data_IF_193821002253
#
_entry.id   IF_193821002253
#
_cell.length_a   1.000
_cell.length_b   1.000
_cell.length_c   1.000
_cell.angle_alpha   90.00
_cell.angle_beta   90.00
_cell.angle_gamma   90.00
#
_symmetry.space_group_name_H-M   'P 1'
#
loop_
_entity.id
_entity.type
_entity.pdbx_description
1 polymer ?
#
# COMPACT_ATOMS: atom_id res chain seq x y z
N UNK A 1 -46.45 29.97 41.52
CA UNK A 1 -47.32 29.43 42.50
C UNK A 1 -48.54 28.85 41.97
N UNK A 2 -48.63 27.70 42.31
CA UNK A 2 -49.61 26.26 42.57
C UNK A 2 -49.49 25.91 40.82
N UNK A 3 -49.52 24.69 41.38
CA UNK A 3 -50.04 23.09 40.66
C UNK A 3 -51.39 22.96 40.76
N UNK A 4 -52.11 22.59 40.02
CA UNK A 4 -52.80 21.26 40.40
C UNK A 4 -52.58 19.96 39.65
N UNK A 5 -52.62 18.99 40.51
CA UNK A 5 -52.74 17.75 40.17
C UNK A 5 -54.08 17.53 39.91
N UNK A 6 -54.59 16.23 39.12
CA UNK A 6 -54.08 14.45 39.00
C UNK A 6 -54.93 13.89 37.90
N UNK A 7 -54.90 12.37 37.15
CA UNK A 7 -55.38 11.10 38.22
C UNK A 7 -54.79 10.38 36.88
N UNK A 8 -53.60 9.65 36.71
CA UNK A 8 -53.84 8.34 36.86
C UNK A 8 -54.71 7.61 35.86
N UNK A 9 -54.22 6.80 35.29
CA UNK A 9 -54.39 5.22 34.71
C UNK A 9 -53.01 4.58 34.32
N UNK A 10 -53.40 3.58 35.82
CA UNK A 10 -52.22 2.56 35.59
C UNK A 10 -52.89 1.43 34.76
N UNK A 11 -52.13 0.71 33.83
CA UNK A 11 -52.62 -0.30 32.80
C UNK A 11 -51.01 -1.22 32.33
N UNK A 12 -50.78 -1.93 33.65
CA UNK A 12 -49.88 -2.75 33.10
C UNK A 12 -50.42 -3.69 32.27
N UNK A 13 -49.88 -4.41 31.23
CA UNK A 13 -49.67 -5.52 29.62
C UNK A 13 -48.40 -5.89 29.88
N UNK A 14 -47.93 -7.57 30.13
CA UNK A 14 -47.01 -7.98 29.89
C UNK A 14 -46.68 -8.40 28.85
N UNK A 15 -45.82 -8.67 28.78
CA UNK A 15 -44.69 -9.35 28.04
C UNK A 15 -45.29 -10.00 26.34
N UNK A 16 -45.26 -10.29 25.60
CA UNK A 16 -45.53 -11.34 24.51
C UNK A 16 -44.24 -10.58 22.58
N UNK A 17 -43.01 -10.41 22.75
CA UNK A 17 -42.09 -10.20 21.41
C UNK A 17 -42.41 -11.54 20.69
N UNK A 18 -43.17 -11.47 19.86
CA UNK A 18 -43.44 -12.86 18.84
C UNK A 18 -42.13 -12.12 17.71
N UNK A 19 -40.89 -13.00 17.77
CA UNK A 19 -40.05 -12.94 16.68
C UNK A 19 -40.54 -13.77 15.37
N UNK A 20 -40.60 -13.36 14.14
CA UNK A 20 -40.39 -14.13 13.23
C UNK A 20 -39.06 -14.69 12.90
N UNK A 21 -39.41 -16.22 13.04
CA UNK A 21 -38.54 -17.29 12.66
C UNK A 21 -38.18 -17.16 11.13
N UNK A 22 -37.30 -17.37 10.32
CA UNK A 22 -36.71 -18.79 9.40
C UNK A 22 -36.30 -17.40 8.41
N UNK A 23 -35.35 -17.08 7.95
CA UNK A 23 -34.01 -16.73 6.79
C UNK A 23 -32.35 -16.92 7.52
N UNK A 24 -32.32 -18.54 7.08
CA UNK A 24 -30.96 -19.24 7.31
C UNK A 24 -30.41 -18.64 6.38
N UNK A 25 -29.32 -17.49 6.72
CA UNK A 25 -28.37 -17.55 5.66
C UNK A 25 -27.13 -18.41 5.74
N UNK A 26 -26.80 -18.57 4.27
CA UNK A 26 -25.78 -19.61 4.66
C UNK A 26 -24.30 -19.03 4.90
N UNK A 27 -23.97 -20.10 6.04
CA UNK A 27 -22.57 -19.53 7.17
C UNK A 27 -21.37 -19.45 5.68
N UNK A 28 -21.36 -18.16 5.28
CA UNK A 28 -19.89 -18.00 4.97
C UNK A 28 -18.65 -18.66 5.49
N UNK A 29 -18.23 -19.52 5.01
CA UNK A 29 -16.99 -20.33 5.95
C UNK A 29 -15.91 -19.32 5.05
N UNK A 30 -15.60 -18.05 5.79
CA UNK A 30 -14.28 -17.30 5.56
C UNK A 30 -12.95 -17.98 5.30
N UNK A 31 -12.53 -18.95 4.88
CA UNK A 31 -11.51 -19.32 4.63
C UNK A 31 -11.01 -18.34 3.88
N UNK A 32 -10.16 -17.77 4.37
CA UNK A 32 -8.54 -16.93 3.78
C UNK A 32 -8.49 -17.90 2.39
N UNK A 33 -8.68 -17.13 1.14
CA UNK A 33 -8.22 -17.64 0.01
C UNK A 33 -6.63 -17.40 0.03
N UNK A 34 -6.18 -18.60 -0.60
CA UNK A 34 -4.79 -19.62 -0.48
C UNK A 34 -3.86 -18.35 -0.89
N UNK A 35 -2.97 -17.60 -0.13
CA UNK A 35 -2.19 -16.92 -0.60
C UNK A 35 -0.72 -17.46 -1.05
N UNK A 36 -0.95 -17.64 -2.03
CA UNK A 36 -0.06 -18.04 -3.26
C UNK A 36 1.39 -17.08 -2.55
N UNK A 37 2.36 -17.60 -2.31
CA UNK A 37 3.68 -16.09 -2.16
C UNK A 37 3.75 -15.31 -3.57
N UNK A 38 4.60 -14.13 -3.37
CA UNK A 38 4.96 -13.63 -4.56
C UNK A 38 5.98 -14.26 -4.98
N UNK A 39 5.56 -14.91 -5.92
CA UNK A 39 6.91 -16.16 -6.80
C UNK A 39 6.93 -15.16 -7.94
N UNK A 40 8.52 -14.64 -7.86
CA UNK A 40 8.41 -14.12 -9.59
C UNK A 40 8.54 -15.19 -10.88
N UNK A 41 7.14 -14.70 -11.68
CA UNK A 41 7.32 -15.79 -12.68
C UNK A 41 8.33 -15.23 -13.43
N UNK A 42 9.26 -16.79 -13.65
CA UNK A 42 10.18 -17.00 -14.64
C UNK A 42 9.39 -17.48 -16.06
N UNK A 43 8.49 -16.75 -16.39
CA UNK A 43 8.58 -17.12 -18.02
C UNK A 43 8.99 -16.65 -19.01
N UNK A 44 9.78 -17.25 -19.76
CA UNK A 44 10.62 -17.06 -21.34
C UNK A 44 9.49 -16.84 -22.08
N UNK A 45 8.66 -16.82 -22.03
CA UNK A 45 7.68 -16.48 -23.81
C UNK A 45 6.81 -14.79 -23.46
N UNK A 46 7.09 -14.07 -23.98
CA UNK A 46 6.84 -13.01 -24.85
C UNK A 46 7.56 -12.03 -25.35
N UNK A 47 8.22 -12.10 -26.41
CA UNK A 47 8.74 -11.29 -27.21
C UNK A 47 8.57 -9.61 -27.67
N UNK A 48 9.00 -8.71 -27.14
CA UNK A 48 9.25 -7.23 -26.84
C UNK A 48 8.04 -6.82 -25.67
N UNK A 49 8.13 -7.40 -25.24
CA UNK A 49 7.47 -7.05 -23.40
C UNK A 49 8.72 -5.70 -23.27
N UNK A 50 8.93 -4.90 -23.01
CA UNK A 50 10.03 -4.40 -21.82
C UNK A 50 9.75 -5.23 -20.94
N UNK A 51 10.56 -5.86 -20.53
CA UNK A 51 10.32 -6.81 -19.31
C UNK A 51 10.38 -5.58 -17.57
N UNK A 52 9.68 -5.88 -17.27
CA UNK A 52 9.17 -5.29 -16.20
C UNK A 52 10.74 -4.88 -15.24
N UNK A 53 11.17 -3.91 -16.01
CA UNK A 53 12.33 -3.53 -15.01
C UNK A 53 12.78 -3.48 -13.69
N UNK A 54 13.12 -4.42 -13.09
CA UNK A 54 13.26 -5.12 -11.42
C UNK A 54 14.84 -5.32 -10.88
N UNK A 55 15.45 -4.32 -10.97
CA UNK A 55 17.18 -4.12 -10.35
C UNK A 55 17.17 -4.19 -9.13
N UNK A 56 16.53 -3.93 -8.20
CA UNK A 56 16.51 -4.26 -7.06
C UNK A 56 16.06 -5.76 -6.37
N UNK A 57 16.51 -5.71 -5.35
CA UNK A 57 15.80 -7.13 -4.49
C UNK A 57 14.77 -6.65 -3.43
N UNK A 58 14.67 -8.03 -2.40
CA UNK A 58 13.47 -7.90 -1.83
C UNK A 58 13.72 -6.66 -0.58
N UNK A 59 12.14 -5.99 -0.05
CA UNK A 59 12.57 -4.62 0.59
C UNK A 59 11.74 -5.15 1.93
N UNK A 60 12.43 -3.90 2.59
CA UNK A 60 11.67 -3.88 4.19
C UNK A 60 10.92 -3.33 3.95
N UNK A 61 10.02 -3.22 4.87
CA UNK A 61 8.93 -2.00 5.05
C UNK A 61 8.63 -1.47 6.59
N UNK A 62 8.43 -0.51 6.77
CA UNK A 62 7.72 -0.08 7.88
C UNK A 62 6.49 1.26 7.56
N UNK A 63 5.98 0.98 8.92
CA UNK A 63 4.49 1.86 8.55
C UNK A 63 4.86 3.35 8.74
N UNK A 64 4.34 4.13 8.55
CA UNK A 64 4.29 5.63 8.57
C UNK A 64 3.14 6.15 8.24
N UNK A 65 1.64 5.41 8.05
CA UNK A 65 0.45 5.53 7.71
C UNK A 65 0.02 6.48 8.74
N UNK A 66 -0.76 8.08 7.89
CA UNK A 66 -0.66 9.34 8.96
C UNK A 66 -2.02 10.18 8.64
N UNK A 67 -2.78 11.12 9.26
CA UNK A 67 -3.89 12.17 8.06
C UNK A 67 -2.87 12.86 7.43
N UNK A 68 -1.16 12.58 7.50
CA UNK A 68 -0.51 13.75 6.64
C UNK A 68 -0.36 12.56 5.39
N UNK A 69 -0.80 11.48 5.26
CA UNK A 69 -0.25 10.96 4.37
C UNK A 69 -0.92 11.04 2.87
N UNK A 70 -0.17 10.65 1.66
CA UNK A 70 -0.91 10.65 0.75
C UNK A 70 -2.20 9.63 0.45
N UNK A 71 -2.97 9.94 -0.17
CA UNK A 71 -4.05 9.30 -1.28
C UNK A 71 -3.43 7.72 -1.70
N UNK A 72 -4.40 6.73 -1.08
CA UNK A 72 -4.08 5.86 -2.12
C UNK A 72 -4.33 4.99 -3.45
N UNK A 73 -5.18 6.08 -3.96
CA UNK A 73 -5.12 6.30 -5.05
C UNK A 73 -4.53 6.65 -5.88
N UNK A 74 -4.03 7.74 -5.42
CA UNK A 74 -2.89 8.79 -5.92
C UNK A 74 -1.86 7.40 -6.51
N UNK A 75 -1.00 6.90 -5.02
CA UNK A 75 0.07 5.88 -5.56
C UNK A 75 -0.41 4.76 -6.44
N UNK A 76 -1.77 3.96 -6.08
CA UNK A 76 -1.78 3.27 -6.89
C UNK A 76 -2.22 3.91 -8.75
N UNK A 77 -1.86 5.26 -8.99
CA UNK A 77 -2.45 6.23 -10.39
C UNK A 77 -0.85 5.70 -10.94
N UNK A 78 0.33 6.43 -9.99
CA UNK A 78 1.66 6.11 -10.18
C UNK A 78 2.29 4.82 -10.70
N UNK A 79 1.91 3.61 -9.85
CA UNK A 79 1.96 2.07 -10.08
C UNK A 79 0.77 2.38 -11.64
N UNK A 80 0.05 2.49 -12.01
CA UNK A 80 -0.31 2.36 -13.05
C UNK A 80 0.13 3.01 -14.69
N UNK A 81 0.49 3.68 -14.18
CA UNK A 81 1.52 5.13 -14.93
C UNK A 81 2.65 4.09 -15.81
N UNK A 82 3.24 3.67 -14.91
CA UNK A 82 4.40 3.24 -15.00
C UNK A 82 4.38 1.80 -15.13
N UNK A 83 3.88 0.99 -15.44
CA UNK A 83 3.47 -0.55 -15.93
C UNK A 83 4.44 -1.07 -16.90
N UNK A 84 4.69 0.12 -17.57
CA UNK A 84 5.26 0.10 -19.15
C UNK A 84 6.84 -0.47 -18.76
N UNK A 85 7.31 -0.58 -17.56
CA UNK A 85 8.62 -0.78 -17.38
C UNK A 85 9.78 0.44 -17.65
N UNK A 86 10.71 0.20 -17.31
CA UNK A 86 11.58 1.28 -17.10
C UNK A 86 12.45 1.67 -16.41
N UNK A 87 13.66 1.48 -16.30
CA UNK A 87 14.94 1.69 -15.07
C UNK A 87 15.11 3.47 -15.03
N UNK A 88 15.11 3.97 -13.59
CA UNK A 88 15.62 5.10 -13.23
C UNK A 88 17.36 5.12 -12.64
N UNK A 89 17.72 5.95 -13.27
CA UNK A 89 19.54 6.12 -12.77
C UNK A 89 19.36 7.22 -11.47
N UNK A 90 19.76 6.36 -10.66
CA UNK A 90 19.58 7.77 -9.30
C UNK A 90 21.07 7.87 -8.22
N UNK A 91 21.67 9.29 -9.25
CA UNK A 91 22.67 9.57 -8.68
C UNK A 91 22.75 9.23 -7.68
N UNK A 92 24.15 9.36 -6.76
CA UNK A 92 24.64 9.37 -5.30
C UNK A 92 24.10 11.26 -4.37
N UNK A 93 23.69 11.38 -3.31
CA UNK A 93 23.45 12.23 -2.66
C UNK A 93 22.15 11.96 -1.48
N UNK A 94 21.74 13.00 -1.50
CA UNK A 94 20.14 13.10 -0.67
C UNK A 94 19.29 12.22 -1.63
N UNK A 95 18.00 12.84 -0.84
CA UNK A 95 16.46 11.89 -1.69
C UNK A 95 16.14 12.60 -2.54
N UNK A 96 16.05 11.19 -3.50
CA UNK A 96 15.81 11.87 -5.04
C UNK A 96 14.44 11.58 -5.36
N UNK A 97 13.18 12.06 -5.76
CA UNK A 97 12.08 12.01 -6.18
C UNK A 97 12.34 11.16 -7.58
N UNK A 98 11.40 10.26 -7.25
CA UNK A 98 11.35 9.09 -8.78
C UNK A 98 9.57 9.68 -9.49
N UNK A 99 9.03 9.61 -8.70
CA UNK A 99 7.42 9.32 -9.00
C UNK A 99 6.59 10.51 -8.62
N UNK A 100 5.75 11.12 -8.97
CA UNK A 100 4.70 11.85 -8.13
C UNK A 100 3.08 11.71 -8.98
N UNK A 101 2.50 11.31 -8.24
CA UNK A 101 0.93 11.63 -9.06
C UNK A 101 0.05 12.43 -7.78
N UNK A 102 -0.42 13.23 -8.22
CA UNK A 102 -1.70 13.73 -6.93
C UNK A 102 -0.97 14.30 -5.45
N UNK A 103 -1.48 13.72 -4.65
CA UNK A 103 -0.94 13.78 -2.84
C UNK A 103 0.53 12.62 -2.99
N UNK A 104 0.30 12.02 -3.96
CA UNK A 104 1.51 10.83 -3.47
C UNK A 104 3.15 10.95 -4.76
N UNK A 105 3.89 11.06 -3.75
CA UNK A 105 5.40 10.91 -4.29
C UNK A 105 6.16 9.80 -3.75
N UNK A 106 6.80 9.36 -4.78
CA UNK A 106 8.31 7.91 -3.73
C UNK A 106 9.49 9.08 -4.31
N UNK A 107 10.54 8.90 -3.40
CA UNK A 107 11.50 9.28 -3.09
C UNK A 107 12.41 7.63 -3.00
N UNK A 108 14.07 8.11 -3.10
CA UNK A 108 14.66 7.18 -2.60
C UNK A 108 15.74 7.32 -2.62
N UNK A 109 16.98 6.66 -2.09
CA UNK A 109 18.61 7.49 -1.62
C UNK A 109 19.31 6.39 -1.78
N UNK A 110 20.68 6.71 -2.09
CA UNK A 110 21.30 5.30 -1.67
C UNK A 110 21.71 5.99 0.03
N UNK A 111 21.41 4.24 0.50
CA UNK A 111 22.44 4.47 2.38
C UNK A 111 23.69 3.74 2.55
N UNK A 112 24.28 3.50 1.35
CA UNK A 112 25.99 3.07 2.08
C UNK A 112 26.70 3.99 1.24
N UNK A 113 27.92 3.32 2.07
CA UNK A 113 29.35 4.32 0.97
C UNK A 113 29.35 4.11 -0.07
N UNK A 114 29.09 4.72 -1.01
CA UNK A 114 29.62 4.46 -2.13
C UNK A 114 29.05 5.89 -3.09
N UNK A 115 30.29 5.86 -3.73
CA UNK A 115 30.04 6.79 -5.55
C UNK A 115 29.71 6.51 -6.31
N UNK A 116 28.76 5.45 -6.48
CA UNK A 116 28.12 4.84 -7.63
C UNK A 116 26.08 5.03 -7.18
N UNK A 117 25.93 5.69 -8.37
CA UNK A 117 24.61 5.82 -8.95
C UNK A 117 23.83 4.07 -8.68
N UNK A 118 22.67 4.27 -8.14
CA UNK A 118 21.89 3.04 -8.56
C UNK A 118 20.63 2.86 -9.29
N UNK A 119 20.24 1.99 -9.80
CA UNK A 119 19.25 1.58 -10.74
C UNK A 119 18.25 0.84 -9.46
N UNK A 120 17.04 1.97 -10.14
CA UNK A 120 16.13 1.67 -9.58
C UNK A 120 14.38 1.45 -10.34
N UNK A 121 14.08 0.17 -10.86
CA UNK A 121 13.20 -0.50 -11.70
C UNK A 121 11.81 0.32 -11.46
N UNK A 122 11.07 0.44 -12.66
CA UNK A 122 9.39 0.53 -12.52
C UNK A 122 8.63 -0.88 -11.71
N UNK A 123 9.29 -1.60 -11.67
CA UNK A 123 8.60 -2.71 -11.24
C UNK A 123 9.19 -2.89 -9.38
N UNK A 124 10.14 -2.22 -9.27
CA UNK A 124 10.44 -1.98 -8.02
C UNK A 124 9.37 -0.82 -6.97
N UNK A 125 9.41 -0.08 -8.13
CA UNK A 125 8.31 1.04 -7.51
C UNK A 125 6.88 0.73 -7.39
N UNK A 126 6.51 -0.44 -8.39
CA UNK A 126 4.88 -1.45 -8.27
C UNK A 126 4.85 -1.59 -7.15
N UNK A 127 5.69 -2.57 -6.99
CA UNK A 127 5.78 -3.68 -5.99
C UNK A 127 5.77 -2.67 -4.59
N UNK A 128 6.59 -1.88 -4.04
CA UNK A 128 6.89 -1.26 -3.11
C UNK A 128 5.69 -0.29 -2.98
N UNK A 129 4.75 0.10 -3.93
CA UNK A 129 3.49 0.85 -3.85
C UNK A 129 2.86 -0.34 -3.60
N UNK A 130 2.05 -1.32 -3.88
CA UNK A 130 1.13 -2.42 -3.72
C UNK A 130 1.37 -2.85 -1.95
N UNK A 131 2.86 -3.12 -2.10
CA UNK A 131 3.05 -4.16 -0.63
C UNK A 131 2.76 -3.03 0.20
N UNK A 132 2.83 -1.47 0.37
CA UNK A 132 2.67 -1.04 1.30
C UNK A 132 1.08 -0.39 1.34
N UNK A 133 0.40 -0.46 0.30
CA UNK A 133 -0.87 0.06 0.07
C UNK A 133 -1.48 -1.78 0.97
N UNK A 134 -1.00 -2.97 0.92
CA UNK A 134 -1.59 -3.83 1.14
C UNK A 134 -1.09 -4.06 2.70
N UNK A 135 0.09 -3.29 3.38
CA UNK A 135 0.21 -3.80 4.92
C UNK A 135 0.12 -2.50 5.20
N UNK A 136 0.22 -1.56 4.82
CA UNK A 136 -0.24 -0.04 5.95
C UNK A 136 -1.21 0.49 5.28
N UNK A 137 -2.32 0.46 4.47
CA UNK A 137 -3.22 0.90 4.43
C UNK A 137 -3.98 1.71 5.81
N UNK A 138 -3.93 2.64 6.01
CA UNK A 138 -5.06 3.39 6.72
C UNK A 138 -5.83 4.46 6.54
N UNK A 139 -7.36 4.29 6.40
CA UNK A 139 -8.39 4.72 5.55
C UNK A 139 -8.42 4.83 4.07
N UNK A 140 -7.89 5.79 3.72
CA UNK A 140 -7.98 5.70 2.02
C UNK A 140 -6.48 6.50 2.16
N UNK A 141 -5.48 6.44 2.91
CA UNK A 141 -4.51 7.30 2.90
C UNK A 141 -3.09 6.08 2.94
N UNK A 142 -2.00 5.81 3.04
CA UNK A 142 -0.93 5.29 3.10
C UNK A 142 0.52 5.71 3.27
N UNK A 143 1.34 6.11 4.06
CA UNK A 143 2.99 6.30 3.97
C UNK A 143 3.66 4.83 4.71
N UNK A 144 4.65 4.39 3.73
CA UNK A 144 5.49 3.69 4.27
C UNK A 144 6.77 4.25 4.13
N UNK A 145 7.68 3.53 4.22
CA UNK A 145 9.20 3.68 4.10
C UNK A 145 10.40 2.15 4.49
N UNK A 146 11.22 2.38 3.46
CA UNK A 146 12.15 0.58 3.95
C UNK A 146 13.15 1.09 3.27
N UNK A 147 14.17 -0.21 2.80
CA UNK A 147 15.35 -0.29 2.27
C UNK A 147 14.89 -1.67 1.52
N UNK A 148 15.61 -1.43 0.34
CA UNK A 148 15.73 -2.69 -0.98
C UNK A 148 17.33 -2.65 -1.10
N UNK A 149 18.18 -3.80 -1.48
CA UNK A 149 19.21 -3.81 -2.24
C UNK A 149 19.21 -3.65 -3.57
N UNK A 150 20.13 -2.70 -4.20
CA UNK A 150 19.43 -2.49 -6.00
C UNK A 150 20.65 -2.33 -6.51
N UNK A 151 20.81 -2.61 -7.90
CA UNK A 151 21.61 -3.03 -8.44
C UNK A 151 22.58 -1.13 -8.35
N UNK A 152 24.10 -1.19 -8.73
CA UNK A 152 24.55 -0.37 -9.07
C UNK A 152 24.99 0.15 -10.68
N UNK A 153 25.69 0.99 -11.18
CA UNK A 153 25.36 1.31 -12.93
C UNK A 153 26.27 0.96 -12.81
N UNK A 154 27.54 0.16 -12.03
CA UNK A 154 28.90 -0.39 -12.75
C UNK A 154 28.66 -2.36 -11.99
N UNK A 155 28.66 -2.88 -11.42
CA UNK A 155 28.91 -4.29 -11.05
C UNK A 155 28.91 -4.23 -9.57
N UNK A 156 27.33 -4.68 -9.43
CA UNK A 156 27.33 -4.95 -7.48
C UNK A 156 25.49 -4.91 -7.04
N UNK A 157 25.72 -4.36 -5.70
CA UNK A 157 24.43 -4.19 -4.99
C UNK A 157 24.73 -3.20 -3.89
N UNK A 158 23.72 -2.16 -3.95
CA UNK A 158 23.78 -1.16 -2.95
C UNK A 158 22.70 -0.81 -1.75
N UNK A 159 22.55 -0.54 -0.53
CA UNK A 159 21.58 -0.54 -0.35
C UNK A 159 20.85 1.00 -0.55
N UNK A 160 19.30 0.70 -0.97
CA UNK A 160 18.39 2.24 -1.29
C UNK A 160 17.88 2.33 -0.27
N UNK A 161 17.39 3.25 0.46
CA UNK A 161 16.27 3.28 1.42
C UNK A 161 15.27 4.40 0.46
N UNK A 162 13.95 4.01 0.44
CA UNK A 162 12.79 4.16 0.08
C UNK A 162 11.87 5.25 1.00
N UNK A 163 10.84 6.10 0.27
CA UNK A 163 9.67 6.67 0.99
C UNK A 163 9.09 6.89 0.24
N UNK A 164 7.08 6.50 0.63
CA UNK A 164 6.22 7.28 -0.07
C UNK A 164 5.79 8.29 1.24
N UNK A 165 5.36 9.33 0.55
CA UNK A 165 5.26 10.77 1.42
C UNK A 165 4.20 11.49 0.58
N UNK A 166 3.64 12.54 1.14
CA UNK A 166 2.78 13.66 0.87
C UNK A 166 3.29 14.67 0.29
N UNK A 167 3.60 14.72 -0.76
CA UNK A 167 3.98 16.08 -1.94
C UNK A 167 2.83 17.15 -1.81
#
# INVERSE_FOLDING_TARGET
MKLNAAVIFASLIACASAAPAGMTAPAATTAPAPQTPNEKPNDPDLVFALSPANDCGDSTFTNGSSPASPLVADCLKIASNIAGGGTWTVQVGGWHQLVQFGTCALGVRNAGPGWHAIKVGNQDIVDVINTSVQKFKWFDKVGASGEMPCQIVTTGWGNTQWSIYHN
#
